data_IF_213043147366
#
_entry.id   IF_213043147366
#
_cell.length_a   1.000
_cell.length_b   1.000
_cell.length_c   1.000
_cell.angle_alpha   90.00
_cell.angle_beta   90.00
_cell.angle_gamma   90.00
#
_symmetry.space_group_name_H-M   'P 1'
#
loop_
_entity.id
_entity.type
_entity.pdbx_description
1 polymer ?
#
# COMPACT_ATOMS: atom_id res chain seq x y z
N UNK A 1 29.35 12.94 -5.21
CA UNK A 1 27.56 12.93 -5.63
C UNK A 1 26.56 11.72 -5.57
N UNK A 2 25.31 11.68 -5.17
CA UNK A 2 24.50 10.47 -4.67
C UNK A 2 24.25 9.70 -6.20
N UNK A 3 24.10 8.70 -6.47
CA UNK A 3 23.96 8.42 -7.69
C UNK A 3 22.67 8.02 -7.81
N UNK A 4 21.52 8.60 -8.53
CA UNK A 4 20.33 7.82 -8.86
C UNK A 4 20.14 6.37 -9.20
N UNK A 5 19.59 5.91 -8.72
CA UNK A 5 19.50 4.39 -9.43
C UNK A 5 18.35 3.93 -9.19
N UNK A 6 17.61 3.15 -10.24
CA UNK A 6 16.02 2.79 -10.75
C UNK A 6 15.46 2.27 -9.45
N UNK A 7 14.43 2.15 -9.31
CA UNK A 7 13.37 1.42 -8.63
C UNK A 7 12.20 0.79 -9.26
N UNK A 8 12.35 -0.43 -9.57
CA UNK A 8 12.95 -1.36 -8.90
C UNK A 8 14.23 -1.46 -9.72
N UNK A 9 15.24 -2.29 -8.94
CA UNK A 9 16.79 -2.14 -9.29
C UNK A 9 17.32 -2.63 -10.65
N UNK A 10 17.61 -2.10 -11.91
CA UNK A 10 18.00 -2.64 -12.66
C UNK A 10 19.92 -2.92 -12.63
N UNK A 11 19.88 -4.45 -13.07
CA UNK A 11 21.34 -5.37 -12.81
C UNK A 11 22.32 -4.19 -13.60
N UNK A 12 22.28 -3.71 -14.82
CA UNK A 12 23.11 -2.96 -15.66
C UNK A 12 23.81 -1.62 -14.73
N UNK A 13 22.45 -1.33 -14.15
CA UNK A 13 22.90 0.22 -13.54
C UNK A 13 23.71 -0.11 -12.07
N UNK A 14 24.02 -1.33 -11.69
CA UNK A 14 24.58 -1.68 -10.64
C UNK A 14 25.86 -1.89 -11.04
N UNK A 15 26.29 -2.29 -11.80
CA UNK A 15 27.85 -2.50 -12.61
C UNK A 15 28.85 -1.75 -11.88
N UNK A 16 28.37 -0.05 -11.99
CA UNK A 16 29.24 0.59 -11.48
C UNK A 16 29.33 0.91 -9.80
N UNK A 17 28.71 -0.14 -8.95
CA UNK A 17 28.95 0.16 -7.88
C UNK A 17 30.29 -0.65 -6.97
N UNK A 18 31.37 0.36 -6.22
CA UNK A 18 32.40 -0.66 -6.07
C UNK A 18 32.48 -1.12 -4.78
N UNK A 19 31.21 -1.92 -4.68
CA UNK A 19 31.15 -3.55 -4.52
C UNK A 19 30.58 -4.57 -4.94
N UNK A 20 30.56 -4.21 -6.41
CA UNK A 20 30.12 -5.05 -7.82
C UNK A 20 30.62 -6.46 -7.72
N UNK A 21 31.66 -6.96 -7.72
CA UNK A 21 32.43 -7.92 -7.66
C UNK A 21 31.66 -9.23 -6.53
N UNK A 22 31.36 -7.99 -4.72
CA UNK A 22 30.85 -8.77 -4.17
C UNK A 22 29.43 -9.06 -4.26
N UNK A 23 28.53 -8.37 -5.24
CA UNK A 23 27.34 -8.61 -5.63
C UNK A 23 27.28 -9.69 -6.38
N UNK A 24 27.81 -9.68 -7.22
CA UNK A 24 27.99 -11.16 -8.42
C UNK A 24 28.15 -12.18 -7.97
N UNK A 25 28.94 -12.54 -6.88
CA UNK A 25 29.49 -13.49 -5.96
C UNK A 25 28.34 -13.64 -5.12
N UNK A 26 27.45 -12.82 -4.55
CA UNK A 26 26.04 -12.99 -3.49
C UNK A 26 25.13 -13.64 -4.85
N UNK A 27 25.03 -12.78 -6.25
CA UNK A 27 24.22 -13.05 -6.89
C UNK A 27 23.92 -14.45 -7.48
N UNK A 28 25.38 -14.68 -8.02
CA UNK A 28 25.60 -16.50 -7.95
C UNK A 28 25.59 -17.60 -6.94
N UNK A 29 25.36 -16.90 -5.61
CA UNK A 29 25.10 -18.17 -4.19
C UNK A 29 23.46 -18.55 -4.47
N UNK A 30 23.00 -17.47 -4.83
CA UNK A 30 21.03 -17.28 -4.34
C UNK A 30 20.80 -19.28 -4.54
N UNK A 31 19.68 -19.33 -4.29
CA UNK A 31 18.93 -20.52 -4.34
C UNK A 31 18.40 -20.37 -5.93
N UNK A 32 17.70 -21.19 -6.45
CA UNK A 32 16.65 -21.34 -7.59
C UNK A 32 15.82 -20.49 -7.58
N UNK A 33 15.18 -20.43 -5.83
CA UNK A 33 13.89 -19.60 -6.22
C UNK A 33 14.03 -19.04 -4.82
N UNK A 34 13.37 -17.69 -4.86
CA UNK A 34 12.88 -16.77 -3.38
C UNK A 34 12.29 -17.45 -2.59
N UNK A 35 13.09 -18.04 -1.02
CA UNK A 35 12.58 -18.78 0.15
C UNK A 35 13.21 -17.86 1.63
N UNK A 36 11.78 -17.72 2.56
CA UNK A 36 11.78 -16.81 3.61
C UNK A 36 10.65 -16.75 3.93
N UNK A 37 10.21 -17.32 5.46
CA UNK A 37 9.17 -16.95 5.97
C UNK A 37 8.80 -15.45 6.22
N UNK A 38 10.26 -14.52 6.97
CA UNK A 38 10.28 -13.22 7.29
C UNK A 38 10.46 -12.77 5.62
N UNK A 39 10.35 -11.16 5.71
CA UNK A 39 10.65 -10.23 4.72
C UNK A 39 12.60 -10.36 4.48
N UNK A 40 13.12 -10.08 5.59
CA UNK A 40 14.31 -9.88 5.59
C UNK A 40 14.82 -11.41 4.70
N UNK A 41 14.66 -12.04 5.15
CA UNK A 41 15.25 -14.08 4.54
C UNK A 41 15.05 -13.66 3.27
N UNK A 42 13.77 -13.86 3.26
CA UNK A 42 13.06 -13.57 1.58
C UNK A 42 13.75 -12.55 0.71
N UNK A 43 13.79 -11.31 0.66
CA UNK A 43 14.84 -10.48 -0.08
C UNK A 43 15.94 -10.38 0.16
N UNK A 44 16.92 -11.47 1.00
CA UNK A 44 17.94 -11.94 0.82
C UNK A 44 18.26 -12.81 -0.04
N UNK A 45 17.26 -13.56 -0.25
CA UNK A 45 17.47 -14.98 -1.16
C UNK A 45 17.13 -14.79 -2.04
N UNK A 46 16.79 -13.28 -2.56
CA UNK A 46 16.11 -12.66 -3.98
C UNK A 46 17.46 -12.12 -4.75
N UNK A 47 18.14 -10.94 -4.09
CA UNK A 47 18.84 -10.29 -3.93
C UNK A 47 20.27 -10.04 -4.03
N UNK A 48 20.61 -10.74 -2.51
CA UNK A 48 21.70 -10.79 -1.69
C UNK A 48 21.89 -10.16 -0.84
N UNK A 49 22.87 -10.05 0.46
CA UNK A 49 22.85 -8.89 1.30
C UNK A 49 23.09 -7.92 0.94
N UNK A 50 24.04 -7.65 0.15
CA UNK A 50 24.40 -6.47 -0.26
C UNK A 50 23.57 -5.36 -0.94
N UNK A 51 22.47 -6.44 -1.67
CA UNK A 51 21.55 -5.56 -2.45
C UNK A 51 20.37 -4.97 -1.56
N UNK A 52 19.94 -5.88 -0.72
CA UNK A 52 18.82 -5.87 0.58
C UNK A 52 19.68 -4.85 1.61
N UNK A 53 21.22 -4.75 1.87
CA UNK A 53 21.45 -3.79 2.82
C UNK A 53 21.44 -2.23 2.05
N UNK A 54 21.71 -2.27 0.56
CA UNK A 54 21.68 -1.08 -0.25
C UNK A 54 19.89 -0.51 -0.41
N UNK A 55 19.08 -0.53 -0.51
CA UNK A 55 18.19 -0.37 -1.19
C UNK A 55 16.44 -0.80 -0.02
N UNK A 56 17.10 -2.11 1.05
CA UNK A 56 15.56 -2.68 1.11
C UNK A 56 15.69 -2.31 3.12
N UNK A 57 17.14 -2.84 3.61
CA UNK A 57 17.05 -3.01 5.05
C UNK A 57 16.31 -1.74 5.49
N UNK A 58 17.17 -0.50 5.47
CA UNK A 58 16.56 0.41 6.34
C UNK A 58 15.97 0.95 5.87
N UNK A 59 15.11 1.19 4.49
CA UNK A 59 13.95 1.81 4.07
C UNK A 59 12.71 0.84 4.80
N UNK A 60 13.01 -0.38 4.89
CA UNK A 60 12.18 -1.31 5.37
C UNK A 60 11.52 -0.77 6.89
N UNK A 61 12.94 -0.59 7.53
CA UNK A 61 12.92 -0.44 8.87
C UNK A 61 11.95 1.17 9.23
N UNK A 62 12.54 2.13 8.69
CA UNK A 62 11.76 3.10 8.62
C UNK A 62 10.73 2.71 8.31
N UNK A 63 9.54 2.60 7.26
CA UNK A 63 8.99 2.23 6.69
C UNK A 63 7.75 1.65 7.51
N UNK A 64 8.31 0.38 8.14
CA UNK A 64 7.47 -0.22 9.01
C UNK A 64 7.87 -0.14 10.52
N UNK A 65 8.68 0.78 11.12
CA UNK A 65 9.09 0.93 12.35
C UNK A 65 9.46 -0.24 13.21
N UNK A 66 10.63 -1.29 12.74
CA UNK A 66 9.99 -2.55 13.22
C UNK A 66 11.09 -3.30 12.67
N UNK A 67 11.80 -4.30 12.77
CA UNK A 67 13.01 -5.31 11.84
C UNK A 67 12.09 -5.88 10.72
N UNK A 68 12.98 -5.78 9.89
CA UNK A 68 12.15 -6.60 8.60
C UNK A 68 12.05 -8.35 9.23
N UNK A 69 13.04 -8.97 9.81
CA UNK A 69 12.65 -9.64 10.31
C UNK A 69 11.67 -10.50 11.14
N UNK A 70 10.66 -9.67 11.41
CA UNK A 70 9.42 -9.53 12.49
C UNK A 70 8.14 -9.35 10.93
N UNK A 71 8.64 -9.05 10.26
CA UNK A 71 7.48 -8.96 8.99
C UNK A 71 6.82 -10.12 7.94
N UNK A 72 6.31 -10.07 7.71
CA UNK A 72 5.92 -11.95 7.02
C UNK A 72 6.44 -11.22 5.27
N UNK A 73 7.43 -12.69 4.86
CA UNK A 73 7.27 -12.47 3.41
C UNK A 73 6.00 -12.31 2.62
N UNK A 74 4.87 -12.79 3.02
CA UNK A 74 3.91 -12.37 1.68
C UNK A 74 3.68 -10.97 0.98
N UNK A 75 4.37 -10.06 1.66
CA UNK A 75 4.34 -8.80 0.88
C UNK A 75 5.75 -8.50 0.07
N UNK A 76 6.72 -9.36 0.63
CA UNK A 76 8.32 -9.27 -0.99
C UNK A 76 7.65 -9.35 -2.48
N UNK A 77 7.36 -10.32 -2.85
CA UNK A 77 6.67 -10.68 -3.98
C UNK A 77 5.65 -10.16 -4.67
N UNK A 78 5.59 -8.95 -3.89
CA UNK A 78 4.36 -7.95 -4.79
C UNK A 78 5.28 -6.49 -4.61
N UNK A 79 6.14 -6.42 -4.44
CA UNK A 79 7.00 -5.20 -4.51
C UNK A 79 8.23 -4.97 -4.18
N UNK A 80 9.22 -5.81 -4.14
CA UNK A 80 10.42 -6.12 -4.32
C UNK A 80 10.68 -6.74 -5.59
N UNK A 81 11.44 -6.39 -6.61
CA UNK A 81 12.34 -7.17 -8.01
C UNK A 81 13.94 -6.80 -8.34
N UNK A 82 13.94 -7.97 -8.99
CA UNK A 82 15.30 -7.14 -9.85
C UNK A 82 15.60 -7.78 -10.85
N UNK A 83 15.47 -6.59 -11.64
CA UNK A 83 15.37 -6.53 -13.13
C UNK A 83 16.84 -6.38 -13.83
N UNK A 84 16.56 -7.19 -15.10
CA UNK A 84 17.68 -7.62 -15.91
C UNK A 84 16.88 -7.08 -17.42
N UNK A 85 15.94 -6.29 -17.62
CA UNK A 85 15.12 -6.48 -19.14
C UNK A 85 15.30 -4.67 -19.38
N UNK A 86 15.57 -3.42 -18.98
CA UNK A 86 15.98 -2.04 -18.70
C UNK A 86 14.81 -1.62 -18.81
N UNK A 87 13.92 -2.32 -18.11
CA UNK A 87 12.29 -1.38 -17.95
C UNK A 87 12.40 -1.38 -16.74
N UNK A 88 12.76 0.36 -16.61
CA UNK A 88 12.49 1.54 -15.28
C UNK A 88 11.27 1.94 -15.04
N UNK A 89 10.22 1.24 -15.72
CA UNK A 89 8.91 1.55 -15.03
C UNK A 89 8.31 0.99 -13.90
N UNK A 90 7.96 1.33 -12.94
CA UNK A 90 7.53 0.88 -11.57
C UNK A 90 6.66 -0.41 -11.53
N UNK A 91 5.74 -0.31 -12.69
CA UNK A 91 4.47 -1.28 -12.65
C UNK A 91 4.81 -1.84 -13.89
N UNK A 92 4.09 -2.95 -14.45
CA UNK A 92 4.19 -3.59 -15.41
C UNK A 92 2.60 -3.99 -16.05
N UNK A 93 1.63 -3.56 -15.48
CA UNK A 93 0.31 -3.33 -16.14
C UNK A 93 0.36 -2.75 -17.55
N UNK A 94 -1.01 -2.84 -17.99
CA UNK A 94 -1.20 -3.03 -19.20
C UNK A 94 -1.84 -1.55 -19.23
N UNK A 95 -2.55 -1.11 -18.50
CA UNK A 95 -3.25 0.12 -18.12
C UNK A 95 -2.65 0.63 -16.84
N UNK A 96 -1.88 2.07 -17.39
CA UNK A 96 -1.54 3.23 -15.89
C UNK A 96 -1.79 4.17 -16.37
N UNK A 97 -2.49 4.95 -15.47
CA UNK A 97 -3.29 5.88 -15.89
C UNK A 97 -3.58 7.27 -14.36
N UNK A 98 -3.07 8.39 -14.62
CA UNK A 98 -3.32 9.36 -13.86
C UNK A 98 -4.98 10.02 -14.45
N UNK A 99 -6.05 10.22 -13.68
CA UNK A 99 -7.51 10.71 -13.99
C UNK A 99 -6.97 12.18 -13.89
N UNK A 100 -7.53 13.14 -15.33
CA UNK A 100 -7.44 14.05 -15.85
C UNK A 100 -7.66 15.21 -14.48
N UNK A 101 -9.25 15.11 -14.08
CA UNK A 101 -9.84 15.56 -12.79
C UNK A 101 -9.49 15.08 -11.54
N UNK A 102 -8.53 14.12 -11.51
CA UNK A 102 -8.41 13.54 -10.30
C UNK A 102 -9.03 12.49 -9.65
N UNK A 103 -8.76 11.57 -8.98
CA UNK A 103 -9.53 10.45 -8.28
C UNK A 103 -11.10 11.11 -7.96
N UNK A 104 -11.17 11.92 -7.48
CA UNK A 104 -12.48 12.93 -6.77
C UNK A 104 -13.79 12.69 -7.94
N UNK A 105 -13.64 13.46 -9.00
CA UNK A 105 -14.40 13.30 -9.69
C UNK A 105 -14.71 11.98 -10.13
N UNK A 106 -13.98 10.60 -10.46
CA UNK A 106 -14.79 9.59 -10.34
C UNK A 106 -15.57 9.06 -9.11
N UNK A 107 -14.99 9.34 -7.89
CA UNK A 107 -15.61 8.54 -6.84
C UNK A 107 -16.95 9.58 -6.80
N UNK A 108 -17.42 10.83 -6.86
CA UNK A 108 -18.57 11.73 -7.32
C UNK A 108 -19.00 11.45 -8.13
N UNK A 109 -18.89 10.88 -9.70
CA UNK A 109 -19.81 10.03 -10.60
C UNK A 109 -20.03 9.10 -9.51
N UNK A 110 -19.50 7.82 -9.29
CA UNK A 110 -20.09 6.33 -8.77
C UNK A 110 -20.93 6.57 -7.34
N UNK A 111 -21.36 7.66 -6.69
CA UNK A 111 -21.78 8.00 -5.31
C UNK A 111 -23.22 8.46 -6.07
N UNK A 112 -22.95 9.16 -7.03
CA UNK A 112 -23.95 10.37 -7.34
C UNK A 112 -25.77 9.66 -7.80
N UNK A 113 -25.38 8.07 -7.77
CA UNK A 113 -26.81 7.93 -7.88
C UNK A 113 -27.09 7.53 -6.16
N UNK A 114 -26.72 6.91 -5.87
CA UNK A 114 -26.63 6.17 -3.97
C UNK A 114 -27.20 7.43 -2.74
N UNK A 115 -27.98 7.17 -2.54
CA UNK A 115 -28.44 7.43 -1.04
C UNK A 115 -27.22 7.80 -0.28
N UNK A 116 -26.12 8.75 0.03
CA UNK A 116 -25.47 8.90 0.72
C UNK A 116 -25.31 9.65 2.06
N UNK A 117 -25.05 9.64 3.40
CA UNK A 117 -25.17 10.22 4.91
C UNK A 117 -24.41 9.91 5.38
N UNK A 118 -23.59 11.24 5.63
CA UNK A 118 -22.40 11.84 5.94
C UNK A 118 -22.73 12.18 7.55
N UNK A 119 -21.39 12.06 7.92
CA UNK A 119 -21.42 13.04 10.06
C UNK A 119 -22.23 12.01 10.45
N UNK A 120 -21.84 10.74 10.30
CA UNK A 120 -22.56 9.50 11.23
C UNK A 120 -21.55 9.00 12.04
N UNK A 121 -21.28 7.90 13.01
CA UNK A 121 -20.50 7.19 13.51
C UNK A 121 -21.45 5.87 13.39
N UNK A 122 -20.79 5.11 13.06
CA UNK A 122 -21.07 3.77 12.86
C UNK A 122 -20.18 2.58 13.55
N UNK A 123 -20.43 2.08 14.16
CA UNK A 123 -20.23 1.23 15.23
C UNK A 123 -21.07 0.13 15.28
N UNK A 124 -20.22 -1.65 15.68
CA UNK A 124 -21.29 -2.83 15.58
C UNK A 124 -22.91 -2.72 16.05
N UNK A 125 -22.57 -1.79 16.96
CA UNK A 125 -24.01 -1.52 18.10
C UNK A 125 -25.06 -0.53 17.20
N UNK A 126 -24.73 0.29 16.92
CA UNK A 126 -25.34 0.94 16.02
C UNK A 126 -25.78 0.52 14.88
N UNK A 127 -24.96 -0.15 13.91
CA UNK A 127 -25.61 -0.92 12.49
C UNK A 127 -26.67 -2.26 12.98
N UNK A 128 -26.14 -2.84 14.64
CA UNK A 128 -27.09 -3.82 15.66
C UNK A 128 -28.64 -2.97 15.44
N UNK A 129 -29.18 -1.89 15.80
CA UNK A 129 -30.13 -0.89 15.65
C UNK A 129 -30.39 -1.00 14.31
N UNK A 130 -29.66 -0.60 13.11
CA UNK A 130 -30.19 -0.18 12.02
C UNK A 130 -30.87 -1.20 10.90
N UNK A 131 -30.13 -2.26 11.49
CA UNK A 131 -30.13 -3.61 10.45
C UNK A 131 -31.62 -4.06 10.15
N UNK A 132 -32.33 -3.38 10.44
CA UNK A 132 -33.74 -3.98 10.04
C UNK A 132 -34.41 -3.13 9.22
N UNK A 133 -33.99 -2.23 8.95
CA UNK A 133 -34.34 -0.87 7.67
C UNK A 133 -32.88 -1.39 6.44
N UNK A 134 -32.79 -2.45 6.00
CA UNK A 134 -31.85 -2.73 5.20
C UNK A 134 -31.31 -4.57 4.84
N UNK A 135 -31.93 -4.51 3.60
CA UNK A 135 -31.50 -5.92 2.69
C UNK A 135 -30.40 -6.79 3.18
N UNK A 136 -28.83 -6.04 3.63
CA UNK A 136 -27.92 -6.41 3.49
C UNK A 136 -27.48 -5.73 3.87
N UNK A 137 -26.04 -6.06 4.82
CA UNK A 137 -24.63 -5.17 5.28
C UNK A 137 -23.33 -5.50 4.70
N UNK A 138 -22.69 -4.19 3.72
CA UNK A 138 -21.42 -4.35 3.21
C UNK A 138 -20.49 -3.27 4.11
N UNK A 139 -19.58 -4.47 5.01
CA UNK A 139 -18.61 -3.22 5.85
C UNK A 139 -17.25 -3.62 5.20
N UNK A 140 -16.77 -2.29 5.32
CA UNK A 140 -15.69 -1.94 4.55
C UNK A 140 -14.51 -0.99 5.07
N UNK A 141 -15.01 -1.21 6.58
CA UNK A 141 -13.86 -0.20 7.24
C UNK A 141 -13.29 -0.99 8.44
N UNK A 142 -12.20 -0.76 9.44
CA UNK A 142 -11.19 -1.33 10.05
C UNK A 142 -12.09 -2.46 11.27
N UNK A 143 -11.86 -3.41 11.25
CA UNK A 143 -13.28 -4.34 11.99
C UNK A 143 -12.67 -4.14 13.60
N UNK A 144 -11.60 -3.87 14.44
CA UNK A 144 -11.07 -3.71 15.62
C UNK A 144 -12.09 -2.65 15.96
N UNK A 145 -11.76 -1.46 15.24
CA UNK A 145 -12.49 -0.13 15.65
C UNK A 145 -14.37 -0.58 15.48
N UNK A 146 -14.46 -1.25 14.89
CA UNK A 146 -15.79 -1.43 14.26
C UNK A 146 -16.67 -2.04 15.16
N UNK A 147 -15.72 -3.27 15.74
CA UNK A 147 -16.23 -4.09 16.93
C UNK A 147 -16.33 -3.34 18.43
N UNK A 148 -15.51 -2.35 18.87
CA UNK A 148 -15.12 -1.87 19.74
C UNK A 148 -14.12 -2.35 20.35
N UNK A 149 -12.89 -3.18 19.79
CA UNK A 149 -12.21 -3.82 20.50
C UNK A 149 -11.11 -3.11 21.37
N UNK A 150 -10.86 -3.77 22.58
CA UNK A 150 -10.06 -2.61 23.36
C UNK A 150 -8.37 -2.68 22.95
N UNK A 151 -8.03 -3.61 22.23
CA UNK A 151 -6.32 -3.64 21.34
C UNK A 151 -7.24 -3.15 20.00
N UNK A 152 -6.04 -2.40 19.30
CA UNK A 152 -6.32 -1.96 17.88
C UNK A 152 -5.47 -3.38 17.31
N UNK A 153 -5.84 -3.57 15.87
CA UNK A 153 -5.08 -4.50 15.42
C UNK A 153 -3.96 -3.35 14.73
N UNK A 154 -3.01 -3.95 14.26
CA UNK A 154 -1.61 -2.70 13.77
C UNK A 154 -1.55 -2.72 12.35
N UNK A 155 -1.93 -1.31 12.52
CA UNK A 155 -1.85 -0.44 11.44
C UNK A 155 -0.87 0.48 10.87
N UNK A 156 -0.29 0.70 9.78
CA UNK A 156 0.75 1.76 9.80
C UNK A 156 0.17 2.80 8.81
N UNK A 157 0.20 3.97 9.13
CA UNK A 157 0.12 5.04 8.79
C UNK A 157 0.98 5.60 8.18
N UNK A 158 0.91 6.96 7.25
CA UNK A 158 2.07 7.84 6.48
C UNK A 158 1.15 9.12 6.95
N UNK A 159 2.20 10.30 7.06
CA UNK A 159 1.78 11.56 6.55
C UNK A 159 2.29 12.06 5.86
N UNK A 160 1.97 13.16 5.07
CA UNK A 160 2.83 14.19 3.50
C UNK A 160 2.68 15.35 4.54
N UNK A 161 3.91 15.80 4.49
CA UNK A 161 4.42 17.07 4.75
C UNK A 161 4.61 17.92 3.20
N UNK A 162 3.90 18.71 2.84
CA UNK A 162 3.88 19.92 1.42
C UNK A 162 4.80 21.11 1.27
N UNK A 163 5.87 20.64 0.47
CA UNK A 163 6.56 22.20 0.38
C UNK A 163 6.38 22.61 -1.05
N UNK A 164 5.81 24.15 -0.98
CA UNK A 164 5.61 24.94 -2.43
C UNK A 164 7.29 25.45 -2.64
N UNK A 165 7.22 24.91 -3.83
CA UNK A 165 8.45 25.33 -4.56
C UNK A 165 8.11 27.06 -5.86
N UNK A 166 8.10 27.94 -5.66
CA UNK A 166 7.50 28.96 -6.28
C UNK A 166 7.96 29.02 -7.62
N UNK A 167 9.37 29.31 -7.86
CA UNK A 167 10.49 29.62 -8.65
C UNK A 167 10.59 28.33 -9.45
N UNK A 168 9.96 27.18 -10.04
CA UNK A 168 9.71 26.34 -10.87
C UNK A 168 9.47 26.85 -12.00
N UNK A 169 10.42 26.55 -12.98
CA UNK A 169 9.82 27.00 -14.62
C UNK A 169 8.40 26.17 -14.93
N UNK A 170 7.27 26.45 -15.69
CA UNK A 170 5.96 26.41 -16.36
C UNK A 170 6.38 24.77 -16.38
N UNK A 171 7.13 24.19 -17.57
CA UNK A 171 8.08 23.05 -17.51
C UNK A 171 8.78 22.09 -16.73
N UNK A 172 9.02 22.54 -15.71
CA UNK A 172 10.08 22.24 -14.93
C UNK A 172 9.63 21.79 -13.73
N UNK A 173 10.35 20.87 -12.86
CA UNK A 173 10.22 19.61 -11.90
C UNK A 173 11.90 20.52 -10.76
N UNK A 174 11.21 19.73 -9.72
CA UNK A 174 12.36 19.60 -8.61
C UNK A 174 12.94 18.82 -8.51
N UNK A 175 12.29 17.45 -8.54
CA UNK A 175 13.18 16.29 -8.13
C UNK A 175 13.16 15.52 -10.00
N UNK A 176 13.94 14.51 -10.22
CA UNK A 176 14.26 14.13 -11.80
C UNK A 176 12.91 12.98 -11.98
N UNK A 177 12.25 12.40 -10.87
CA UNK A 177 11.25 11.18 -11.08
C UNK A 177 9.84 12.20 -9.83
N UNK A 178 9.17 11.49 -10.59
CA UNK A 178 7.77 11.43 -10.05
C UNK A 178 7.85 11.01 -8.18
N UNK A 179 8.39 10.33 -8.00
CA UNK A 179 9.06 9.76 -6.84
C UNK A 179 10.46 9.24 -6.56
N UNK A 180 10.94 9.80 -5.50
CA UNK A 180 12.25 9.38 -5.47
C UNK A 180 12.42 8.71 -3.75
N UNK A 181 12.86 7.82 -3.57
CA UNK A 181 12.89 6.61 -2.51
C UNK A 181 14.17 7.34 -1.59
N UNK A 182 14.05 7.44 -0.21
CA UNK A 182 15.72 7.99 0.30
C UNK A 182 15.59 6.65 1.32
N UNK A 183 16.07 5.56 1.08
CA UNK A 183 16.48 4.18 2.19
C UNK A 183 17.30 4.71 3.19
N UNK A 184 18.24 5.62 3.01
CA UNK A 184 19.17 6.01 4.25
C UNK A 184 18.21 6.26 5.03
N UNK A 185 19.00 6.06 6.93
CA UNK A 185 17.93 6.37 7.82
C UNK A 185 18.86 7.89 8.56
N UNK A 186 19.44 8.39 7.73
CA UNK A 186 19.79 10.20 7.90
C UNK A 186 18.61 11.14 7.42
N UNK A 187 17.40 10.46 6.96
CA UNK A 187 16.16 10.99 6.87
C UNK A 187 15.08 10.20 7.63
N UNK A 188 14.42 11.14 7.84
CA UNK A 188 12.99 10.67 8.72
C UNK A 188 11.83 10.28 7.93
N UNK A 189 11.87 11.06 6.58
CA UNK A 189 10.74 10.04 5.68
C UNK A 189 11.50 9.23 4.62
N UNK A 190 10.47 8.35 4.02
CA UNK A 190 10.65 7.50 3.15
C UNK A 190 10.87 8.11 2.02
N UNK A 191 10.13 8.63 1.37
CA UNK A 191 10.32 8.86 -0.38
C UNK A 191 9.83 10.62 0.12
N UNK A 192 10.22 11.51 -1.79
CA UNK A 192 9.35 12.72 -1.66
C UNK A 192 8.93 12.18 -3.07
N UNK A 193 7.64 13.19 -2.93
CA UNK A 193 6.84 12.69 -4.12
C UNK A 193 6.28 13.99 -4.75
N UNK A 194 6.39 14.36 -6.33
CA UNK A 194 6.35 15.70 -6.99
C UNK A 194 5.51 15.15 -7.88
N UNK A 195 3.75 15.74 -7.57
CA UNK A 195 2.89 15.45 -8.24
C UNK A 195 2.63 15.64 -9.41
N UNK A 196 3.29 16.73 -10.20
CA UNK A 196 3.36 17.66 -11.47
C UNK A 196 3.51 16.66 -12.29
N UNK A 197 4.66 15.72 -11.96
CA UNK A 197 5.05 14.57 -12.90
C UNK A 197 3.73 13.50 -13.58
N UNK A 198 2.87 13.30 -12.36
CA UNK A 198 2.15 12.61 -12.63
C UNK A 198 0.59 13.41 -13.44
N UNK A 199 0.52 14.51 -12.99
CA UNK A 199 -0.39 15.13 -13.51
C UNK A 199 -0.18 16.26 -14.88
N UNK A 200 1.16 16.46 -15.29
CA UNK A 200 1.28 16.94 -16.60
C UNK A 200 0.80 18.73 -16.82
N UNK A 201 1.06 19.08 -15.59
CA UNK A 201 0.27 20.73 -15.01
C UNK A 201 1.39 21.54 -16.18
N UNK A 202 1.26 22.42 -16.83
CA UNK A 202 1.90 23.72 -17.64
C UNK A 202 1.91 25.24 -16.79
N UNK A 203 2.18 24.99 -15.48
CA UNK A 203 2.13 26.04 -14.19
C UNK A 203 3.79 26.44 -13.57
N UNK A 204 3.61 27.92 -13.55
CA UNK A 204 4.66 28.46 -13.00
C UNK A 204 4.45 27.42 -11.20
N UNK A 205 5.81 26.99 -10.49
CA UNK A 205 5.90 26.50 -9.33
C UNK A 205 5.88 24.96 -9.37
N UNK A 206 5.89 24.29 -8.30
CA UNK A 206 5.82 22.98 -8.20
C UNK A 206 5.68 22.66 -6.03
N UNK A 207 5.11 21.69 -6.60
CA UNK A 207 4.90 20.92 -4.88
C UNK A 207 5.33 19.39 -4.94
N UNK A 208 6.19 19.82 -3.62
CA UNK A 208 7.47 18.10 -3.17
C UNK A 208 6.22 17.81 -2.19
N UNK A 209 5.98 16.35 -2.05
CA UNK A 209 5.79 15.69 -0.37
C UNK A 209 6.75 15.10 -0.34
N UNK A 210 7.21 15.37 1.10
CA UNK A 210 7.93 14.25 2.29
C UNK A 210 6.71 13.40 2.87
N UNK A 211 7.19 12.00 2.70
CA UNK A 211 6.35 11.16 3.37
C UNK A 211 6.83 9.97 4.73
N UNK A 212 6.57 10.82 5.78
CA UNK A 212 6.44 9.68 6.92
C UNK A 212 5.97 8.89 7.34
N UNK A 213 6.40 7.64 7.68
CA UNK A 213 5.40 6.89 8.40
C UNK A 213 5.10 7.05 9.73
N UNK A 214 4.71 5.84 10.40
CA UNK A 214 3.92 5.84 11.92
C UNK A 214 3.19 6.97 12.51
N UNK A 215 2.17 7.73 11.58
CA UNK A 215 0.82 8.24 11.28
C UNK A 215 -0.30 7.19 12.16
N UNK A 216 -0.92 8.05 12.91
CA UNK A 216 -2.21 7.21 13.46
C UNK A 216 -3.52 6.51 12.50
N UNK A 217 -3.18 6.99 11.16
CA UNK A 217 -3.89 6.63 10.05
C UNK A 217 -3.98 4.98 9.76
N UNK A 218 -4.37 4.09 9.41
CA UNK A 218 -4.87 3.07 8.86
C UNK A 218 -4.64 2.94 7.37
N UNK A 219 -3.25 3.15 7.07
CA UNK A 219 -3.90 3.05 5.41
C UNK A 219 -2.67 1.83 4.66
N UNK A 220 -1.96 0.64 6.09
CA UNK A 220 -1.45 -0.51 5.90
C UNK A 220 -1.47 -1.65 6.81
N UNK A 221 -2.33 -2.70 6.45
CA UNK A 221 -2.21 -3.78 7.38
C UNK A 221 -0.67 -4.53 7.46
N UNK A 222 -0.63 -4.52 9.03
CA UNK A 222 0.77 -5.11 9.26
C UNK A 222 0.85 -6.30 9.27
N UNK A 223 1.52 -7.12 8.63
CA UNK A 223 1.49 -8.54 8.34
C UNK A 223 2.62 -9.08 9.36
N UNK A 224 2.70 -9.73 10.51
CA UNK A 224 3.66 -10.13 11.14
C UNK A 224 4.04 -12.05 10.60
N UNK A 225 5.03 -12.70 11.11
CA UNK A 225 5.71 -14.09 10.65
C UNK A 225 4.72 -14.71 11.72
N UNK A 226 3.80 -14.13 13.15
CA UNK A 226 3.64 -14.53 13.87
C UNK A 226 1.51 -14.83 13.03
N UNK A 227 0.82 -14.07 12.68
CA UNK A 227 0.19 -13.18 11.99
C UNK A 227 -0.94 -13.37 13.48
N UNK A 228 -0.70 -12.87 13.68
CA UNK A 228 -1.86 -12.14 15.25
C UNK A 228 -2.70 -11.61 14.34
N UNK A 229 -2.71 -10.73 13.91
CA UNK A 229 -3.98 -9.53 13.46
C UNK A 229 -4.60 -9.93 12.52
N UNK A 230 -3.74 -11.10 11.42
CA UNK A 230 -4.53 -11.83 10.76
C UNK A 230 -5.42 -12.50 11.51
N UNK A 231 -5.28 -13.43 12.16
CA UNK A 231 -6.28 -14.38 13.34
C UNK A 231 -7.01 -13.36 13.97
N UNK A 232 -6.78 -12.56 14.59
CA UNK A 232 -7.81 -11.64 14.72
C UNK A 232 -8.96 -10.71 14.45
N UNK A 233 -8.30 -10.43 13.37
CA UNK A 233 -9.56 -10.22 12.06
C UNK A 233 -10.24 -11.09 11.65
N UNK A 234 -10.12 -12.36 11.52
CA UNK A 234 -10.65 -13.69 11.34
C UNK A 234 -12.13 -13.10 12.31
N UNK A 235 -11.69 -13.37 13.79
CA UNK A 235 -12.30 -13.67 15.16
C UNK A 235 -13.27 -12.35 14.60
N UNK A 236 -13.07 -11.25 14.43
CA UNK A 236 -13.76 -10.05 14.42
C UNK A 236 -14.71 -9.83 13.14
N UNK A 237 -14.74 -10.83 12.10
CA UNK A 237 -15.45 -11.21 11.41
C UNK A 237 -16.60 -12.05 11.62
N UNK A 238 -16.09 -12.96 12.28
CA UNK A 238 -17.16 -14.73 13.14
C UNK A 238 -17.73 -13.48 14.02
N UNK A 239 -17.39 -12.47 15.23
CA UNK A 239 -18.17 -11.36 15.85
C UNK A 239 -19.33 -10.71 15.30
N UNK A 240 -18.71 -9.93 13.94
CA UNK A 240 -20.01 -9.02 13.27
C UNK A 240 -20.77 -9.81 12.76
N UNK A 241 -20.52 -11.32 11.74
CA UNK A 241 -21.58 -11.88 11.72
C UNK A 241 -22.32 -12.79 12.49
N UNK A 242 -22.10 -12.98 13.66
CA UNK A 242 -22.80 -13.35 14.96
C UNK A 242 -23.75 -12.30 15.31
N UNK A 243 -23.43 -11.24 15.18
CA UNK A 243 -24.40 -9.90 15.97
C UNK A 243 -25.09 -9.49 15.49
N UNK A 244 -25.24 -9.89 13.85
CA UNK A 244 -26.16 -9.42 12.79
C UNK A 244 -26.94 -10.90 12.18
N UNK A 245 -28.17 -9.98 11.88
CA UNK A 245 -29.47 -10.90 11.79
C UNK A 245 -29.36 -10.56 10.25
N UNK A 246 -29.06 -9.92 9.40
CA UNK A 246 -28.68 -9.24 8.04
C UNK A 246 -27.52 -10.25 7.39
N UNK A 247 -27.38 -10.89 6.35
CA UNK A 247 -26.10 -11.10 5.74
C UNK A 247 -25.35 -10.02 5.21
N UNK A 248 -24.10 -10.20 5.62
CA UNK A 248 -23.11 -9.41 6.18
C UNK A 248 -21.53 -9.83 4.92
N UNK A 249 -21.48 -8.81 4.04
CA UNK A 249 -19.70 -9.31 3.72
C UNK A 249 -19.01 -8.05 3.73
N UNK A 250 -17.61 -8.14 3.72
CA UNK A 250 -16.95 -7.81 4.08
C UNK A 250 -15.70 -7.19 2.71
N UNK A 251 -15.35 -6.11 2.62
CA UNK A 251 -15.04 -5.29 1.24
C UNK A 251 -13.77 -4.53 1.69
N UNK A 252 -12.91 -4.82 0.67
CA UNK A 252 -11.98 -3.94 1.15
C UNK A 252 -10.76 -3.88 1.99
N UNK A 253 -9.62 -2.82 1.81
CA UNK A 253 -8.45 -3.60 2.38
C UNK A 253 -8.37 -3.47 3.94
N UNK A 254 -9.63 -2.54 4.51
CA UNK A 254 -9.43 -2.33 6.01
C UNK A 254 -10.17 -3.36 6.74
N UNK A 255 -11.72 -3.75 6.43
CA UNK A 255 -12.62 -4.71 6.74
C UNK A 255 -11.73 -6.34 6.29
N UNK A 256 -11.02 -6.82 5.50
CA UNK A 256 -10.32 -7.21 5.47
C UNK A 256 -8.85 -7.45 5.75
N UNK A 257 -8.20 -7.26 6.31
CA UNK A 257 -6.75 -6.08 6.75
C UNK A 257 -5.65 -6.75 5.75
N UNK A 258 -6.11 -6.39 4.21
CA UNK A 258 -5.09 -6.78 3.37
C UNK A 258 -4.71 -5.88 2.87
N UNK A 259 -3.42 -6.42 2.25
CA UNK A 259 -2.68 -5.37 1.12
C UNK A 259 -3.28 -5.65 -0.17
N UNK A 260 -3.94 -4.50 -0.98
CA UNK A 260 -4.68 -4.22 -1.89
C UNK A 260 -4.32 -2.91 -2.45
N UNK A 261 -4.39 -3.02 -4.10
CA UNK A 261 -4.07 -1.96 -4.85
C UNK A 261 -5.32 -1.13 -4.79
N UNK A 262 -5.39 -0.09 -5.94
CA UNK A 262 -7.03 0.25 -6.17
C UNK A 262 -7.87 -0.51 -7.07
N UNK A 263 -6.99 -1.25 -7.93
CA UNK A 263 -7.53 -1.71 -9.53
C UNK A 263 -8.20 -3.26 -8.71
N UNK A 264 -7.56 -3.49 -7.42
CA UNK A 264 -7.69 -4.99 -6.71
C UNK A 264 -8.74 -4.45 -5.70
N UNK A 265 -9.01 -3.69 -4.97
CA UNK A 265 -10.25 -2.72 -4.36
C UNK A 265 -11.26 -2.94 -5.27
N UNK A 266 -11.18 -2.06 -6.57
CA UNK A 266 -12.52 -2.32 -7.32
C UNK A 266 -12.87 -3.48 -7.63
N UNK A 267 -12.16 -4.20 -8.37
CA UNK A 267 -12.27 -5.61 -8.33
C UNK A 267 -13.17 -6.55 -7.51
N UNK A 268 -12.29 -6.14 -6.23
CA UNK A 268 -13.10 -7.22 -4.73
C UNK A 268 -14.23 -5.98 -5.19
N UNK A 269 -15.23 -5.02 -4.73
CA UNK A 269 -16.40 -3.99 -5.14
C UNK A 269 -16.91 -4.92 -5.80
N UNK A 270 -16.55 -5.44 -7.29
CA UNK A 270 -17.51 -6.13 -8.00
C UNK A 270 -17.81 -7.58 -7.86
N UNK A 271 -17.19 -7.96 -7.37
CA UNK A 271 -17.23 -9.26 -6.68
C UNK A 271 -18.21 -9.72 -5.41
N UNK A 272 -18.06 -8.43 -4.36
CA UNK A 272 -18.87 -8.47 -3.55
C UNK A 272 -20.56 -7.87 -4.11
N UNK A 273 -20.56 -6.56 -5.38
CA UNK A 273 -21.58 -6.69 -5.46
C UNK A 273 -22.51 -7.72 -6.12
N UNK A 274 -21.58 -8.46 -6.69
CA UNK A 274 -22.35 -9.68 -7.66
C UNK A 274 -23.03 -10.98 -6.30
N UNK A 275 -22.24 -10.92 -5.14
CA UNK A 275 -22.20 -11.59 -4.06
C UNK A 275 -23.57 -11.34 -3.05
N UNK A 276 -23.84 -10.17 -3.33
CA UNK A 276 -24.86 -9.23 -2.62
C UNK A 276 -26.04 -9.80 -3.34
N UNK A 277 -25.90 -9.18 -4.85
CA UNK A 277 -27.24 -9.86 -5.75
C UNK A 277 -27.45 -10.97 -5.70
N UNK A 278 -26.61 -11.62 -5.87
CA UNK A 278 -26.82 -13.46 -5.85
C UNK A 278 -27.93 -14.01 -4.55
N UNK A 279 -27.72 -12.78 -3.67
CA UNK A 279 -28.74 -13.81 -2.46
C UNK A 279 -29.68 -12.95 -2.86
N UNK A 280 -30.25 -12.28 -3.22
CA UNK A 280 -31.56 -11.45 -3.25
C UNK A 280 -32.26 -12.03 -4.78
N UNK A 281 -31.37 -12.95 -5.78
CA UNK A 281 -32.16 -13.22 -6.82
C UNK A 281 -32.08 -11.93 -7.75
N UNK A 282 -32.08 -12.18 -9.55
CA UNK A 282 -32.22 -11.11 -10.10
C UNK A 282 -33.75 -10.34 -10.57
N UNK A 283 -33.87 -9.32 -9.37
CA UNK A 283 -34.98 -8.55 -9.11
C UNK A 283 -34.96 -8.06 -10.04
#
# INVERSE_FOLDING_TARGET
EAIPLSWPPQLEELTVLPNWSAIVDELNALPPEPTGADFETYVISMMGRSLYDLFVRDYTAKQWGMPATELSSSFAPKRVELRRDGNRRLFRDTWEFFPAGGANSIIERVIDSASVTFGSELDLTAVTQLQKDYDAIVVTTALDEFVGAAEPLAWRGVKLESVHHPDVPVDGFVSPAYVINWPDRRYDFTRTIETKHASGQQIRGSVVSHEYPGSPARHYPVHTVAARDDRRNREFKDQVQEALDRPVYFCGRLANYTYINQDQAIEQAFACAESVLAAFGER
#
